data_IF_355852199177
#
_entry.id   IF_355852199177
#
_cell.length_a   1.000
_cell.length_b   1.000
_cell.length_c   1.000
_cell.angle_alpha   90.00
_cell.angle_beta   90.00
_cell.angle_gamma   90.00
#
_symmetry.space_group_name_H-M   'P 1'
#
loop_
_entity.id
_entity.type
_entity.pdbx_description
1 polymer ?
#
# COMPACT_ATOMS: atom_id res chain seq x y z
N UNK A 1 12.95 -53.52 -26.50
CA UNK A 1 12.73 -54.46 -24.46
C UNK A 1 13.23 -53.88 -23.74
N UNK A 2 11.92 -53.59 -22.91
CA UNK A 2 12.23 -52.92 -21.24
C UNK A 2 12.85 -51.73 -21.20
N UNK A 3 12.30 -51.48 -19.80
CA UNK A 3 11.43 -52.26 -18.99
C UNK A 3 11.06 -50.02 -18.50
N UNK A 4 9.83 -49.73 -18.27
CA UNK A 4 8.94 -48.96 -17.32
C UNK A 4 9.18 -49.57 -15.66
N UNK A 5 9.53 -47.84 -14.74
CA UNK A 5 9.33 -48.25 -13.55
C UNK A 5 8.48 -46.71 -12.97
N UNK A 6 7.47 -47.01 -12.92
CA UNK A 6 6.43 -45.99 -11.86
C UNK A 6 6.81 -46.11 -10.70
N UNK A 7 7.21 -45.06 -9.94
CA UNK A 7 7.39 -45.18 -8.41
C UNK A 7 5.84 -44.14 -8.19
N UNK A 8 5.12 -44.99 -7.62
CA UNK A 8 3.95 -44.35 -6.88
C UNK A 8 4.53 -43.93 -5.32
N UNK A 9 4.24 -42.60 -4.63
CA UNK A 9 4.22 -42.13 -3.90
C UNK A 9 3.20 -42.03 -3.11
N UNK A 10 3.32 -42.64 -1.67
CA UNK A 10 2.04 -43.01 -0.69
C UNK A 10 1.13 -41.97 -0.12
N UNK A 11 0.08 -41.51 -0.34
CA UNK A 11 -0.76 -40.66 0.73
C UNK A 11 -0.23 -41.26 2.30
N UNK A 12 -0.14 -40.50 3.45
CA UNK A 12 0.00 -40.32 4.34
C UNK A 12 -1.07 -39.54 4.94
N UNK A 13 -2.36 -39.99 5.28
CA UNK A 13 -3.41 -39.38 5.95
C UNK A 13 -2.72 -39.68 7.59
N UNK A 14 -3.09 -38.23 8.25
CA UNK A 14 -2.63 -37.91 10.03
C UNK A 14 -4.47 -38.09 10.29
N UNK A 15 -4.44 -38.91 11.46
CA UNK A 15 -5.42 -38.70 12.04
C UNK A 15 -5.71 -37.68 13.32
N UNK A 16 -6.92 -37.52 13.07
CA UNK A 16 -7.41 -36.51 14.67
C UNK A 16 -7.39 -37.04 15.83
N UNK A 17 -6.63 -36.31 16.76
CA UNK A 17 -6.81 -36.42 17.98
C UNK A 17 -7.41 -35.72 19.00
N UNK A 18 -9.19 -36.14 19.64
CA UNK A 18 -9.68 -35.58 20.80
C UNK A 18 -9.50 -35.65 21.60
N UNK A 19 -9.38 -35.15 22.62
CA UNK A 19 -10.08 -34.65 24.31
C UNK A 19 -9.72 -33.76 25.04
N UNK A 20 -10.42 -33.11 25.48
CA UNK A 20 -11.57 -33.45 26.14
C UNK A 20 -10.98 -33.06 27.77
N UNK A 21 -11.96 -31.80 28.17
CA UNK A 21 -12.29 -31.24 29.07
C UNK A 21 -11.96 -31.21 30.70
N UNK A 22 -11.86 -30.53 31.58
CA UNK A 22 -11.58 -29.90 33.00
C UNK A 22 -12.59 -28.73 33.01
N UNK A 23 -13.82 -28.41 33.57
CA UNK A 23 -14.34 -27.55 34.45
C UNK A 23 -13.82 -27.10 36.01
N UNK A 24 -13.84 -26.45 36.48
CA UNK A 24 -14.46 -26.12 37.94
C UNK A 24 -14.20 -25.08 38.29
N UNK A 25 -14.16 -24.03 39.08
CA UNK A 25 -13.89 -22.81 39.85
C UNK A 25 -14.53 -21.57 40.41
N UNK A 26 -15.94 -21.57 40.41
CA UNK A 26 -16.60 -20.24 40.47
C UNK A 26 -15.67 -19.74 42.01
N UNK A 27 -15.72 -18.63 42.73
CA UNK A 27 -16.06 -17.68 43.70
C UNK A 27 -15.90 -16.46 43.24
N UNK A 28 -17.14 -16.13 44.13
CA UNK A 28 -17.39 -14.67 44.12
C UNK A 28 -17.39 -14.04 45.32
N UNK A 29 -16.63 -13.23 45.85
CA UNK A 29 -16.34 -12.29 46.78
C UNK A 29 -17.29 -10.93 46.29
N UNK A 30 -18.25 -10.42 46.97
CA UNK A 30 -18.58 -8.71 46.89
C UNK A 30 -18.18 -8.35 47.98
N UNK A 31 -17.65 -6.99 47.76
CA UNK A 31 -17.81 -5.69 48.84
C UNK A 31 -17.36 -4.32 47.86
N UNK A 32 -18.25 -3.75 48.12
CA UNK A 32 -19.04 -2.06 48.68
C UNK A 32 -17.95 -1.27 49.55
N UNK A 33 -17.94 0.28 49.03
CA UNK A 33 -17.72 0.80 49.68
C UNK A 33 -17.59 2.27 48.79
N UNK A 34 -18.73 3.15 48.99
CA UNK A 34 -18.73 4.58 48.80
C UNK A 34 -17.74 5.04 48.37
N UNK A 35 -18.51 6.20 47.21
CA UNK A 35 -17.68 7.77 46.63
C UNK A 35 -17.77 8.72 48.03
N UNK A 36 -17.11 10.03 47.75
CA UNK A 36 -17.63 11.36 47.89
C UNK A 36 -17.42 11.50 46.74
N UNK A 37 -18.47 12.65 46.79
CA UNK A 37 -18.01 13.55 45.46
C UNK A 37 -17.47 14.84 45.85
N UNK A 38 -16.49 15.09 45.00
CA UNK A 38 -15.55 16.78 44.99
C UNK A 38 -16.33 17.77 43.92
N UNK A 39 -16.97 18.91 43.99
CA UNK A 39 -17.37 19.70 43.26
C UNK A 39 -16.20 20.72 43.20
N UNK A 40 -15.37 20.78 41.77
CA UNK A 40 -14.71 22.31 41.62
C UNK A 40 -15.04 22.69 40.97
N UNK A 41 -14.91 24.14 41.02
CA UNK A 41 -15.30 25.60 40.29
C UNK A 41 -15.17 25.65 38.83
N UNK A 42 -15.53 26.00 38.00
CA UNK A 42 -15.35 26.61 36.45
C UNK A 42 -15.50 28.09 37.13
N UNK A 43 -13.63 28.45 36.52
CA UNK A 43 -13.64 30.07 36.09
C UNK A 43 -14.04 30.46 34.91
N UNK A 44 -14.88 31.33 34.94
CA UNK A 44 -15.29 32.22 33.85
C UNK A 44 -14.55 33.00 32.60
N UNK A 45 -14.02 32.81 31.49
CA UNK A 45 -13.08 33.66 30.91
C UNK A 45 -13.89 35.31 30.75
N UNK A 46 -12.88 36.31 31.11
CA UNK A 46 -12.49 37.56 30.47
C UNK A 46 -12.43 38.35 29.57
N UNK A 47 -13.39 38.59 28.73
CA UNK A 47 -13.07 39.46 27.55
C UNK A 47 -11.91 40.47 27.11
N UNK A 48 -11.05 39.51 26.41
CA UNK A 48 -9.60 40.18 25.41
C UNK A 48 -10.46 41.53 24.50
N UNK A 49 -9.66 42.44 24.80
CA UNK A 49 -9.22 43.79 24.09
C UNK A 49 -8.73 43.46 22.87
N UNK A 50 -9.23 44.50 22.32
CA UNK A 50 -9.15 44.56 20.63
C UNK A 50 -8.24 46.00 20.57
N UNK A 51 -6.93 45.81 19.64
CA UNK A 51 -6.09 46.30 19.53
C UNK A 51 -6.08 46.76 17.31
N UNK A 52 -5.80 47.55 17.38
CA UNK A 52 -6.03 47.68 16.13
C UNK A 52 -4.95 46.85 14.97
N UNK A 53 -5.37 46.94 13.65
CA UNK A 53 -4.27 46.48 12.63
C UNK A 53 -3.39 47.30 12.16
N UNK A 54 -2.41 47.07 11.55
CA UNK A 54 -1.21 48.01 10.67
C UNK A 54 -1.62 47.50 9.79
N UNK A 55 -1.78 48.70 8.70
CA UNK A 55 -1.82 48.18 7.15
C UNK A 55 -0.38 47.72 6.31
N UNK A 56 0.00 46.88 6.58
CA UNK A 56 1.55 46.52 5.50
C UNK A 56 1.52 46.38 4.09
N UNK A 57 2.24 47.38 3.41
CA UNK A 57 2.56 47.78 1.71
C UNK A 57 2.75 46.10 0.55
N UNK A 58 1.78 46.28 -0.30
CA UNK A 58 1.69 45.06 -1.09
C UNK A 58 3.25 44.72 -2.09
N UNK A 59 3.73 43.90 -1.45
CA UNK A 59 4.87 43.32 -1.87
C UNK A 59 4.75 42.42 -3.51
N UNK A 60 5.88 43.07 -4.22
CA UNK A 60 5.84 42.48 -5.88
C UNK A 60 5.98 41.37 -6.42
N UNK A 61 5.40 40.01 -5.91
CA UNK A 61 6.05 39.06 -6.77
C UNK A 61 6.19 38.60 -8.14
N UNK A 62 7.12 38.55 -8.00
CA UNK A 62 8.27 37.84 -9.22
C UNK A 62 7.28 36.57 -9.89
N UNK A 63 7.53 36.70 -10.98
CA UNK A 63 7.01 35.60 -12.35
C UNK A 63 7.61 34.19 -11.79
N UNK A 64 6.44 33.51 -11.52
CA UNK A 64 6.69 31.90 -11.08
C UNK A 64 6.74 31.61 -12.83
N UNK A 65 7.75 30.96 -12.93
CA UNK A 65 8.07 30.28 -14.59
C UNK A 65 7.70 29.07 -14.32
N UNK A 66 6.03 29.08 -15.00
CA UNK A 66 5.45 27.56 -15.02
C UNK A 66 6.20 26.62 -16.01
N UNK A 67 6.81 26.00 -15.04
CA UNK A 67 7.18 24.32 -16.06
C UNK A 67 6.10 23.65 -16.47
N UNK A 68 6.80 23.86 -17.77
CA UNK A 68 5.52 23.06 -18.69
C UNK A 68 5.41 21.52 -18.52
N UNK A 69 3.93 20.72 -17.37
CA UNK A 69 3.72 19.66 -17.43
C UNK A 69 3.74 18.85 -19.08
N UNK A 70 4.17 18.40 -19.03
CA UNK A 70 4.04 17.30 -20.37
C UNK A 70 3.03 16.26 -20.12
N UNK A 71 1.56 16.74 -19.84
CA UNK A 71 0.77 15.88 -20.26
C UNK A 71 0.92 14.61 -21.02
N UNK A 72 1.54 13.03 -20.29
CA UNK A 72 1.09 11.77 -21.40
C UNK A 72 -0.16 12.00 -20.88
N UNK A 73 -0.57 11.82 -22.23
CA UNK A 73 -2.21 11.36 -22.22
C UNK A 73 -2.66 10.48 -22.04
N UNK A 74 -3.85 10.76 -21.36
CA UNK A 74 -4.18 9.83 -20.16
C UNK A 74 -4.70 8.40 -21.22
N UNK A 75 -4.92 7.54 -21.62
CA UNK A 75 -5.58 6.20 -21.72
C UNK A 75 -6.90 6.65 -22.40
N UNK A 76 -7.55 6.70 -23.36
CA UNK A 76 -8.77 7.05 -24.06
C UNK A 76 -10.15 6.20 -22.59
N UNK A 77 -11.09 7.24 -21.96
CA UNK A 77 -11.39 6.49 -20.97
C UNK A 77 -13.00 5.70 -21.49
N UNK A 78 -12.84 3.95 -21.11
CA UNK A 78 -13.67 3.05 -21.74
C UNK A 78 -13.62 2.00 -22.31
N UNK A 79 -12.28 1.65 -22.23
CA UNK A 79 -11.82 0.72 -23.25
C UNK A 79 -10.75 -0.64 -21.86
N UNK A 80 -10.75 -1.50 -22.42
CA UNK A 80 -9.90 -2.34 -20.99
C UNK A 80 -8.88 -1.99 -20.61
N UNK A 81 -8.40 -1.86 -19.54
CA UNK A 81 -6.88 -1.46 -19.00
C UNK A 81 -6.39 -2.36 -19.37
N UNK A 82 -4.95 -1.84 -19.92
CA UNK A 82 -3.51 -2.35 -20.39
C UNK A 82 -2.67 -2.98 -18.99
N UNK A 83 -2.49 -4.92 -19.14
CA UNK A 83 -1.70 -5.16 -18.08
C UNK A 83 0.07 -4.64 -18.11
N UNK A 84 0.58 -4.23 -17.35
CA UNK A 84 2.34 -3.99 -17.34
C UNK A 84 2.45 -4.88 -16.46
N UNK A 85 3.82 -5.22 -16.51
CA UNK A 85 4.39 -6.22 -15.34
C UNK A 85 5.97 -5.49 -14.73
N UNK A 86 6.47 -4.85 -16.21
CA UNK A 86 7.75 -4.13 -15.69
C UNK A 86 7.63 -2.86 -16.57
N UNK A 87 8.68 -2.35 -15.91
CA UNK A 87 9.10 -0.51 -17.05
C UNK A 87 10.03 -0.70 -18.39
N UNK A 88 10.37 -0.15 -18.87
CA UNK A 88 11.67 -0.20 -19.92
C UNK A 88 12.75 -0.52 -19.20
N UNK A 89 13.96 -1.44 -19.77
CA UNK A 89 15.07 -2.36 -19.33
C UNK A 89 16.02 -1.39 -19.43
N UNK A 90 15.86 -0.47 -20.34
CA UNK A 90 16.75 1.08 -20.02
C UNK A 90 16.80 2.39 -19.34
N UNK A 91 15.65 1.96 -18.29
CA UNK A 91 15.89 3.41 -17.11
C UNK A 91 16.14 3.71 -16.33
N UNK A 92 17.40 2.34 -16.37
CA UNK A 92 18.01 2.89 -14.96
C UNK A 92 17.61 2.46 -13.46
N UNK A 93 16.00 2.38 -13.81
CA UNK A 93 15.22 2.57 -12.52
C UNK A 93 14.49 1.21 -11.91
N UNK A 94 14.28 1.48 -10.82
CA UNK A 94 13.25 0.17 -10.29
C UNK A 94 12.35 0.68 -9.48
N UNK A 95 10.81 0.49 -9.69
CA UNK A 95 9.82 0.46 -8.92
C UNK A 95 9.64 -0.36 -7.51
N UNK A 96 9.81 0.30 -6.46
CA UNK A 96 9.95 -0.68 -5.26
C UNK A 96 8.05 0.07 -5.09
N UNK A 97 7.17 -1.22 -5.38
CA UNK A 97 5.90 -0.84 -4.93
C UNK A 97 5.25 -1.75 -3.87
N UNK A 98 4.62 -1.20 -2.77
CA UNK A 98 3.97 -1.55 -1.49
C UNK A 98 2.32 -1.79 -1.47
N UNK A 99 1.71 -3.20 -0.81
CA UNK A 99 0.60 -2.93 -0.69
C UNK A 99 0.22 -2.81 1.01
N UNK A 100 -0.38 -1.82 0.90
CA UNK A 100 -0.46 -0.77 2.15
C UNK A 100 -2.15 -1.21 2.40
N UNK A 101 -2.14 -2.38 3.72
CA UNK A 101 -3.16 -3.05 4.30
C UNK A 101 -2.37 -2.81 5.71
N UNK A 102 -3.43 -3.20 6.89
CA UNK A 102 -2.83 -3.65 8.03
C UNK A 102 -2.41 -3.03 8.95
N UNK A 103 -1.40 -3.22 9.88
CA UNK A 103 -1.48 -2.67 11.13
C UNK A 103 -0.68 -0.88 10.88
N UNK A 104 -1.16 0.09 11.84
CA UNK A 104 -0.66 1.52 11.27
C UNK A 104 0.81 1.58 11.83
N UNK A 105 1.00 1.24 12.86
CA UNK A 105 2.57 1.46 13.56
C UNK A 105 3.41 0.56 12.69
N UNK A 106 3.31 -0.42 12.02
CA UNK A 106 4.15 -0.97 11.10
C UNK A 106 3.96 -0.10 9.79
N UNK A 107 2.88 0.17 9.32
CA UNK A 107 3.08 1.86 8.59
C UNK A 107 4.35 2.80 8.52
N UNK A 108 3.73 3.34 9.89
CA UNK A 108 4.61 4.10 10.33
C UNK A 108 5.94 4.09 10.09
N UNK A 109 6.56 3.21 10.83
CA UNK A 109 8.25 2.28 11.05
C UNK A 109 8.56 2.46 9.16
N UNK A 110 7.96 1.85 8.29
CA UNK A 110 8.02 1.53 7.08
C UNK A 110 8.55 3.08 6.68
N UNK A 111 7.77 3.90 6.85
CA UNK A 111 7.41 5.21 5.95
C UNK A 111 8.86 5.85 6.62
N UNK A 112 8.99 6.05 7.89
CA UNK A 112 10.14 6.36 8.50
C UNK A 112 11.57 5.68 7.61
N UNK A 113 11.52 4.50 7.42
CA UNK A 113 12.69 3.85 6.72
C UNK A 113 12.99 4.63 5.60
N UNK A 114 11.76 4.71 5.05
CA UNK A 114 11.89 5.08 2.76
C UNK A 114 11.96 6.72 3.42
N UNK A 115 11.92 7.14 4.66
CA UNK A 115 12.37 8.53 4.45
C UNK A 115 13.93 8.89 4.86
N UNK A 116 14.37 8.36 5.62
CA UNK A 116 15.65 8.22 5.99
C UNK A 116 16.44 7.60 5.15
N UNK A 117 16.15 6.95 4.04
CA UNK A 117 16.98 6.78 2.49
C UNK A 117 16.24 7.69 1.15
N UNK A 118 15.16 8.80 2.54
CA UNK A 118 14.37 9.53 0.24
C UNK A 118 14.40 8.16 -0.46
N UNK A 119 13.74 7.42 -0.42
CA UNK A 119 13.27 6.31 -1.20
C UNK A 119 12.36 6.24 -1.66
N UNK A 120 11.50 7.59 -2.76
CA UNK A 120 10.20 7.32 -3.66
C UNK A 120 9.69 6.22 -4.14
N UNK A 121 8.82 5.60 -3.38
CA UNK A 121 7.73 4.65 -3.92
C UNK A 121 6.58 4.60 -4.46
N UNK A 122 5.59 3.43 -4.91
CA UNK A 122 4.04 3.83 -5.03
C UNK A 122 3.79 2.35 -4.07
N UNK A 123 2.37 3.27 -3.88
CA UNK A 123 1.56 2.83 -2.64
C UNK A 123 0.30 2.41 -3.30
N UNK A 124 0.31 1.10 -3.76
CA UNK A 124 -1.36 0.54 -3.57
C UNK A 124 -2.08 0.00 -2.57
N UNK A 125 -2.76 1.13 -2.23
CA UNK A 125 -3.15 1.30 -1.06
C UNK A 125 -4.33 1.06 -1.16
N UNK A 126 -5.16 0.05 0.31
CA UNK A 126 -6.36 -0.93 0.00
C UNK A 126 -7.31 0.57 0.44
N UNK A 127 -8.39 0.76 -0.06
CA UNK A 127 -9.81 1.77 0.44
C UNK A 127 -10.13 1.69 1.36
N UNK A 128 -10.44 0.97 2.48
CA UNK A 128 -10.75 0.89 3.80
C UNK A 128 -9.68 1.29 4.88
N UNK A 129 -8.11 0.83 4.37
CA UNK A 129 -6.98 0.99 5.06
C UNK A 129 -6.92 2.90 5.23
N UNK A 130 -7.07 3.20 3.79
CA UNK A 130 -7.01 4.90 3.25
C UNK A 130 -7.67 5.62 4.70
N UNK A 131 -8.65 4.83 4.43
CA UNK A 131 -10.27 5.51 5.10
C UNK A 131 -10.04 5.86 6.40
N UNK A 132 -9.37 4.64 6.88
CA UNK A 132 -8.95 4.00 8.97
C UNK A 132 -7.42 4.79 8.71
N UNK A 133 -6.68 5.20 8.41
CA UNK A 133 -5.47 6.11 7.93
C UNK A 133 -5.16 7.06 7.28
N UNK A 134 -6.10 8.03 7.37
CA UNK A 134 -6.38 9.74 6.55
C UNK A 134 -4.72 10.46 6.75
N UNK A 135 -3.81 10.28 8.10
CA UNK A 135 -2.60 10.96 8.28
C UNK A 135 -1.79 10.31 7.71
N UNK A 136 -1.92 9.03 7.50
CA UNK A 136 -0.97 7.96 6.84
C UNK A 136 -0.80 7.77 5.38
N UNK A 137 -2.31 8.43 4.84
CA UNK A 137 -2.52 8.48 3.54
C UNK A 137 -1.68 10.14 2.92
N UNK A 138 -1.98 11.16 3.75
CA UNK A 138 -1.46 11.98 3.73
C UNK A 138 -0.20 12.09 3.91
N UNK A 139 0.12 11.61 4.69
CA UNK A 139 2.12 11.49 4.78
C UNK A 139 2.66 10.64 3.70
N UNK A 140 1.96 9.63 3.26
CA UNK A 140 2.22 9.33 1.69
C UNK A 140 2.68 10.21 0.92
N UNK A 141 2.01 11.03 0.82
CA UNK A 141 2.11 12.04 -0.33
C UNK A 141 2.65 12.86 -0.36
N UNK A 142 3.17 13.77 1.09
CA UNK A 142 4.37 14.67 1.82
C UNK A 142 5.37 13.98 1.96
N UNK A 143 5.45 13.07 1.88
CA UNK A 143 7.15 12.17 1.62
C UNK A 143 7.46 12.07 0.45
N UNK A 144 6.64 12.26 -0.49
CA UNK A 144 6.64 12.32 -2.11
C UNK A 144 6.38 10.68 -2.56
N UNK A 145 6.05 9.73 -1.98
CA UNK A 145 5.41 8.36 -2.48
C UNK A 145 4.01 8.57 -3.27
N UNK A 146 3.88 7.87 -4.22
CA UNK A 146 3.03 7.95 -5.22
C UNK A 146 2.11 6.94 -4.76
N UNK A 147 0.34 7.28 -4.39
CA UNK A 147 -0.57 6.63 -4.11
C UNK A 147 -1.48 5.78 -5.39
N UNK A 148 -1.97 4.95 -5.44
CA UNK A 148 -2.68 3.80 -6.27
C UNK A 148 -3.49 2.67 -5.66
N UNK A 149 -4.21 2.58 -6.64
CA UNK A 149 -5.24 1.86 -6.12
C UNK A 149 -5.60 0.63 -5.80
N UNK A 150 -5.47 -0.25 -4.27
CA UNK A 150 -5.33 -1.80 -4.71
C UNK A 150 -6.73 -2.24 -3.97
N UNK A 151 -7.63 -2.07 -4.94
CA UNK A 151 -9.24 -2.24 -3.86
C UNK A 151 -9.82 -1.66 -2.93
N UNK A 152 -10.93 -1.98 -2.45
CA UNK A 152 -11.58 -1.57 -1.50
C UNK A 152 -11.40 -1.85 -0.44
N UNK A 153 -11.79 -3.94 -0.60
CA UNK A 153 -11.72 -4.26 0.47
C UNK A 153 -10.70 -5.67 0.53
N UNK A 154 -9.76 -5.47 -0.15
CA UNK A 154 -8.49 -6.37 -0.16
C UNK A 154 -8.93 -7.71 -0.62
N UNK A 155 -10.40 -8.26 -0.76
CA UNK A 155 -11.16 -9.07 -1.23
C UNK A 155 -9.79 -9.54 -2.65
N UNK A 156 -10.00 -11.24 -2.50
CA UNK A 156 -9.11 -11.80 -3.94
C UNK A 156 -10.11 -11.40 -5.26
N UNK A 157 -9.82 -11.10 -6.22
CA UNK A 157 -10.81 -10.24 -7.27
C UNK A 157 -10.91 -11.15 -8.21
N UNK A 158 -10.16 -12.44 -7.98
CA UNK A 158 -10.31 -13.49 -9.12
C UNK A 158 -11.61 -14.28 -8.56
N UNK A 159 -11.81 -13.97 -7.28
CA UNK A 159 -12.84 -15.25 -6.64
C UNK A 159 -13.98 -14.18 -6.83
N UNK A 160 -14.45 -12.53 -6.83
CA UNK A 160 -15.86 -12.02 -7.02
C UNK A 160 -16.42 -11.95 -8.42
N UNK A 161 -17.54 -12.26 -7.78
CA UNK A 161 -18.39 -11.61 -9.47
C UNK A 161 -18.60 -10.66 -9.93
N UNK A 162 -18.86 -10.65 -11.49
CA UNK A 162 -18.33 -9.76 -12.16
C UNK A 162 -19.24 -8.53 -11.61
N UNK A 163 -20.10 -8.47 -11.04
CA UNK A 163 -20.67 -7.31 -10.69
C UNK A 163 -20.20 -6.45 -9.56
N UNK A 164 -19.44 -7.50 -8.61
CA UNK A 164 -18.77 -6.72 -7.42
C UNK A 164 -17.48 -6.35 -7.64
N UNK A 165 -16.77 -6.25 -8.95
CA UNK A 165 -15.63 -6.04 -9.55
C UNK A 165 -15.15 -4.11 -9.49
N UNK A 166 -16.45 -4.14 -9.95
CA UNK A 166 -16.70 -2.23 -10.36
C UNK A 166 -16.87 -1.56 -9.00
N UNK A 167 -17.31 -1.77 -7.93
CA UNK A 167 -17.43 -0.94 -6.82
C UNK A 167 -15.94 -1.42 -5.65
N UNK A 168 -15.18 -2.39 -6.05
CA UNK A 168 -14.11 -2.61 -5.29
C UNK A 168 -12.95 -1.91 -5.50
N UNK A 169 -13.24 -1.39 -6.90
CA UNK A 169 -12.36 -0.32 -7.72
C UNK A 169 -12.86 0.89 -7.53
N UNK A 170 -14.01 1.42 -7.68
CA UNK A 170 -14.67 2.77 -7.77
C UNK A 170 -14.34 3.45 -6.48
N UNK A 171 -14.89 2.77 -5.16
CA UNK A 171 -14.98 2.59 -3.51
C UNK A 171 -13.48 3.25 -3.50
N UNK A 172 -12.13 2.46 -3.58
CA UNK A 172 -10.70 3.22 -3.63
C UNK A 172 -10.57 4.27 -4.36
N UNK A 173 -10.89 4.37 -5.35
CA UNK A 173 -10.76 5.47 -6.07
C UNK A 173 -11.14 6.65 -5.70
N UNK A 174 -12.18 6.84 -4.79
CA UNK A 174 -13.00 7.79 -4.16
C UNK A 174 -11.88 8.15 -2.90
N UNK A 175 -11.62 7.02 -2.25
CA UNK A 175 -10.58 6.86 -0.74
C UNK A 175 -9.25 7.88 -1.29
N UNK A 176 -8.65 7.56 -2.60
CA UNK A 176 -7.64 7.96 -3.43
C UNK A 176 -7.55 9.85 -3.28
N UNK A 177 -9.35 10.12 -4.49
CA UNK A 177 -9.38 11.02 -4.26
C UNK A 177 -9.29 11.79 -3.31
N UNK A 178 -10.20 11.42 -2.28
CA UNK A 178 -10.01 12.28 -0.82
C UNK A 178 -8.65 12.94 -0.19
N UNK A 179 -7.84 11.98 -0.43
CA UNK A 179 -6.66 12.17 -0.33
C UNK A 179 -5.60 13.22 -0.82
N UNK A 180 -5.34 12.62 -2.66
CA UNK A 180 -4.73 13.45 -2.87
C UNK A 180 -5.43 14.49 -4.32
N UNK A 181 -6.68 14.48 -4.60
CA UNK A 181 -7.97 15.28 -5.19
C UNK A 181 -8.05 14.56 -6.56
N UNK A 182 -7.55 13.04 -6.81
CA UNK A 182 -6.97 12.62 -7.87
C UNK A 182 -7.87 10.97 -7.41
N UNK A 183 -7.64 10.01 -8.25
CA UNK A 183 -8.22 8.91 -8.15
C UNK A 183 -6.81 7.96 -8.26
N UNK A 184 -6.22 9.00 -8.80
CA UNK A 184 -4.56 7.98 -9.18
C UNK A 184 -4.11 7.28 -10.65
N UNK A 185 -3.10 7.12 -10.53
CA UNK A 185 -2.98 6.82 -12.51
C UNK A 185 -3.03 4.88 -12.69
N UNK A 186 -2.89 4.45 -11.03
CA UNK A 186 -3.02 3.08 -11.69
C UNK A 186 -3.48 2.36 -10.49
N UNK A 187 -3.72 1.39 -11.18
CA UNK A 187 -4.83 -0.04 -10.10
C UNK A 187 -3.98 -1.29 -10.38
N UNK A 188 -4.00 -1.85 -9.15
CA UNK A 188 -3.63 -3.04 -9.08
C UNK A 188 -4.40 -3.93 -8.37
N UNK A 189 -4.99 -5.19 -8.78
CA UNK A 189 -6.38 -6.32 -8.47
C UNK A 189 -5.34 -6.63 -7.03
N UNK A 190 -6.47 -6.85 -6.05
CA UNK A 190 -5.70 -7.51 -4.69
C UNK A 190 -6.18 -8.95 -5.36
N UNK A 191 -5.27 -9.73 -4.16
CA UNK A 191 -5.38 -11.59 -4.42
C UNK A 191 -5.18 -12.62 -5.32
N UNK A 192 -4.60 -12.15 -6.88
CA UNK A 192 -4.58 -12.03 -8.13
C UNK A 192 -3.45 -11.26 -8.86
N UNK A 193 -2.34 -12.12 -9.29
CA UNK A 193 -1.02 -11.22 -9.87
C UNK A 193 -1.50 -11.39 -11.51
N UNK A 194 -2.19 -12.04 -11.78
CA UNK A 194 -2.80 -11.66 -13.90
C UNK A 194 -4.11 -11.42 -13.77
N UNK A 195 -4.28 -10.39 -13.96
CA UNK A 195 -6.01 -9.62 -14.04
C UNK A 195 -6.89 -10.04 -15.10
N UNK A 196 -7.90 -11.31 -15.15
CA UNK A 196 -8.42 -11.47 -15.83
C UNK A 196 -9.56 -10.51 -16.78
N UNK A 197 -9.39 -11.13 -18.11
CA UNK A 197 -10.15 -9.68 -18.62
C UNK A 197 -11.15 -9.20 -18.04
N UNK A 198 -12.49 -9.87 -17.84
CA UNK A 198 -13.28 -8.70 -16.43
C UNK A 198 -12.79 -7.94 -15.55
N UNK A 199 -11.93 -8.31 -14.98
CA UNK A 199 -11.27 -7.54 -13.90
C UNK A 199 -10.54 -6.22 -14.84
N UNK A 200 -10.17 -6.45 -16.05
CA UNK A 200 -8.98 -5.18 -16.96
C UNK A 200 -10.56 -4.16 -17.39
N UNK A 201 -11.41 -5.03 -18.01
CA UNK A 201 -12.45 -4.00 -18.47
C UNK A 201 -13.05 -3.05 -16.96
N UNK A 202 -13.58 -3.61 -15.87
CA UNK A 202 -13.89 -3.34 -14.70
C UNK A 202 -12.80 -2.31 -14.26
N UNK A 203 -11.99 -2.14 -14.59
CA UNK A 203 -10.49 -1.01 -13.95
C UNK A 203 -10.59 -0.02 -14.95
N UNK A 204 -10.83 -0.19 -16.23
CA UNK A 204 -10.59 0.78 -17.45
C UNK A 204 -12.29 1.44 -17.57
N UNK A 205 -13.38 1.07 -16.88
CA UNK A 205 -14.29 1.26 -16.22
C UNK A 205 -14.47 2.26 -15.66
N UNK A 206 -13.79 2.11 -14.26
CA UNK A 206 -13.44 3.13 -13.37
C UNK A 206 -12.14 4.43 -13.71
N UNK A 207 -12.48 4.09 -15.09
CA UNK A 207 -11.16 5.19 -15.47
C UNK A 207 -9.53 5.13 -15.36
N UNK A 208 -9.01 3.74 -14.84
CA UNK A 208 -7.73 3.07 -15.21
C UNK A 208 -7.22 2.37 -16.04
N UNK A 209 -6.29 3.30 -17.41
CA UNK A 209 -6.22 2.95 -17.99
C UNK A 209 -4.71 1.92 -18.24
N UNK A 210 -4.57 1.30 -16.76
CA UNK A 210 -3.42 0.60 -17.05
C UNK A 210 -3.48 -0.42 -15.58
N UNK A 211 -3.22 -1.43 -15.20
CA UNK A 211 -3.27 -1.99 -14.42
C UNK A 211 -1.87 -2.35 -14.28
N UNK A 212 -1.29 -2.26 -13.11
CA UNK A 212 0.29 -2.60 -13.06
C UNK A 212 0.45 -4.13 -12.22
N UNK A 213 1.36 -4.77 -12.14
CA UNK A 213 1.22 -5.82 -12.11
C UNK A 213 2.72 -5.81 -11.41
N UNK A 214 3.89 -6.83 -11.29
CA UNK A 214 5.14 -6.88 -10.58
C UNK A 214 6.25 -8.47 -11.28
N UNK A 215 7.00 -8.01 -11.61
CA UNK A 215 7.77 -9.00 -12.30
C UNK A 215 8.85 -9.62 -11.09
N UNK A 216 9.41 -8.71 -10.14
CA UNK A 216 9.78 -9.33 -8.62
C UNK A 216 9.34 -9.31 -7.75
N UNK A 217 8.61 -10.15 -6.82
CA UNK A 217 8.44 -10.65 -6.12
C UNK A 217 8.97 -11.13 -4.44
N UNK A 218 8.86 -10.14 -3.48
CA UNK A 218 9.45 -10.46 -2.43
C UNK A 218 9.28 -11.63 -1.50
N UNK A 219 8.20 -12.35 -2.03
CA UNK A 219 6.93 -12.90 -1.09
C UNK A 219 7.46 -12.78 0.59
N UNK A 220 7.36 -11.06 0.77
CA UNK A 220 7.06 -11.40 2.20
C UNK A 220 6.16 -11.61 3.26
N UNK A 221 4.63 -11.59 1.98
CA UNK A 221 3.38 -11.74 3.05
C UNK A 221 3.59 -13.26 3.30
N UNK A 222 4.41 -14.03 2.95
CA UNK A 222 4.85 -15.77 3.63
C UNK A 222 5.53 -15.70 4.83
N UNK A 223 5.81 -14.56 5.09
CA UNK A 223 6.71 -14.38 6.42
C UNK A 223 7.84 -15.34 6.02
N UNK A 224 8.83 -15.53 5.47
CA UNK A 224 9.98 -16.08 5.07
C UNK A 224 11.35 -16.03 5.53
N UNK A 225 11.45 -15.03 6.88
CA UNK A 225 12.62 -14.06 7.68
C UNK A 225 12.75 -13.22 6.26
N UNK A 226 13.80 -12.41 7.37
CA UNK A 226 14.30 -11.14 6.65
C UNK A 226 15.40 -11.52 5.52
N UNK A 227 15.92 -12.42 6.05
CA UNK A 227 17.46 -13.36 5.11
C UNK A 227 16.47 -13.67 3.49
N UNK A 228 15.20 -13.96 3.79
CA UNK A 228 14.45 -14.45 2.22
C UNK A 228 14.03 -13.21 1.65
N UNK A 229 13.40 -11.97 2.13
CA UNK A 229 12.87 -11.30 1.77
C UNK A 229 13.77 -10.50 0.82
N UNK A 230 15.18 -10.31 2.02
CA UNK A 230 16.19 -9.67 0.57
C UNK A 230 16.95 -10.39 -0.46
N UNK A 231 17.03 -11.66 -0.42
CA UNK A 231 17.38 -12.76 -1.00
C UNK A 231 16.38 -12.50 -2.11
N UNK A 232 15.40 -13.16 -2.62
CA UNK A 232 13.63 -12.69 -3.55
C UNK A 232 13.85 -11.58 -4.15
N UNK A 233 14.08 -10.55 -3.40
CA UNK A 233 13.93 -9.17 -3.87
C UNK A 233 15.34 -8.45 -4.50
N UNK A 234 16.73 -8.83 -4.07
CA UNK A 234 17.69 -8.29 -4.20
C UNK A 234 18.21 -8.66 -5.37
N UNK A 235 17.84 -10.29 -6.06
CA UNK A 235 18.18 -11.36 -7.18
C UNK A 235 17.03 -10.62 -8.37
N UNK A 236 16.04 -10.18 -8.07
CA UNK A 236 15.25 -9.55 -9.05
C UNK A 236 15.97 -8.71 -9.50
N UNK A 237 16.69 -7.37 -8.67
CA UNK A 237 16.68 -5.99 -9.34
C UNK A 237 17.41 -5.81 -10.32
N UNK A 238 16.80 -4.94 -11.44
CA UNK A 238 17.15 -5.09 -12.53
C UNK A 238 16.31 -3.51 -13.43
N UNK A 239 17.33 -3.13 -14.15
CA UNK A 239 16.64 -1.74 -14.65
C UNK A 239 15.08 -2.26 -15.53
N UNK A 240 14.04 -1.50 -15.22
CA UNK A 240 12.46 -1.58 -15.32
C UNK A 240 11.74 -2.89 -14.29
N UNK A 241 12.53 -3.21 -13.19
CA UNK A 241 11.66 -3.91 -12.65
C UNK A 241 10.58 -3.47 -11.75
N UNK A 242 9.82 -3.90 -11.38
CA UNK A 242 8.50 -3.52 -10.54
C UNK A 242 8.52 -4.82 -9.61
N UNK A 243 9.18 -4.04 -8.36
CA UNK A 243 9.13 -4.94 -6.78
C UNK A 243 7.69 -4.87 -6.48
N UNK A 244 7.24 -6.26 -5.55
CA UNK A 244 6.17 -6.37 -5.00
C UNK A 244 6.58 -6.51 -3.19
N UNK A 245 6.22 -5.90 -2.25
CA UNK A 245 6.43 -5.73 -1.20
C UNK A 245 5.05 -5.13 -0.08
N UNK A 246 4.70 -5.55 1.19
CA UNK A 246 3.96 -4.76 1.87
C UNK A 246 3.87 -4.19 3.15
N UNK A 247 3.23 -3.40 3.54
CA UNK A 247 3.49 -2.75 4.67
C UNK A 247 3.46 -3.39 6.12
N UNK A 248 2.85 -4.44 6.12
CA UNK A 248 2.16 -5.70 7.35
C UNK A 248 2.94 -6.12 7.70
N UNK A 249 4.48 -6.60 7.23
CA UNK A 249 5.17 -7.05 7.61
C UNK A 249 6.12 -6.83 8.01
N UNK A 250 6.68 -6.96 9.38
CA UNK A 250 8.25 -6.06 9.78
C UNK A 250 9.59 -7.08 9.31
N UNK A 251 9.24 -7.78 8.76
CA UNK A 251 10.54 -8.46 7.95
C UNK A 251 10.72 -7.50 6.51
N UNK A 252 10.39 -7.28 5.99
CA UNK A 252 10.39 -6.26 4.98
C UNK A 252 10.29 -5.01 5.56
N UNK A 253 9.98 -4.60 6.78
CA UNK A 253 10.64 -3.19 7.33
C UNK A 253 12.25 -3.80 7.53
N UNK A 254 12.45 -4.62 8.53
CA UNK A 254 13.83 -5.22 8.25
C UNK A 254 14.93 -5.35 7.27
N UNK A 255 14.25 -5.60 6.03
CA UNK A 255 14.97 -5.74 4.95
C UNK A 255 15.32 -4.75 4.08
N UNK A 256 14.04 -3.84 4.28
CA UNK A 256 14.44 -2.44 3.09
C UNK A 256 15.73 -1.81 3.04
N UNK A 257 16.69 -1.53 4.34
CA UNK A 257 17.70 -0.82 4.43
C UNK A 257 18.66 -1.44 3.20
N UNK A 258 18.59 -3.00 3.36
CA UNK A 258 19.30 -3.58 2.03
C UNK A 258 19.39 -3.72 1.13
N UNK A 259 17.81 -3.97 0.90
CA UNK A 259 17.75 -3.61 -0.72
C UNK A 259 17.88 -2.06 -1.61
N UNK A 260 17.57 -1.16 -0.55
CA UNK A 260 18.18 0.05 -1.36
C UNK A 260 19.17 0.48 -1.05
N UNK A 261 20.29 -0.12 -0.37
CA UNK A 261 21.76 -0.12 -0.57
C UNK A 261 21.88 -1.04 -1.73
N UNK A 262 21.19 -2.33 -2.29
CA UNK A 262 21.67 -2.95 -3.56
C UNK A 262 21.18 -2.51 -4.28
N UNK A 263 19.95 -1.52 -4.20
CA UNK A 263 19.66 -0.94 -5.56
C UNK A 263 20.70 0.16 -6.10
N UNK A 264 20.99 0.85 -4.88
CA UNK A 264 22.54 2.07 -5.35
C UNK A 264 24.03 1.25 -5.71
N UNK A 265 23.81 0.25 -5.37
CA UNK A 265 25.16 -0.97 -5.38
C UNK A 265 24.88 -1.31 -6.59
N UNK A 266 23.95 -1.21 -7.45
CA UNK A 266 23.74 -2.17 -8.98
C UNK A 266 24.20 -0.74 -9.65
N UNK A 267 24.33 0.50 -9.67
CA UNK A 267 23.65 1.58 -9.94
C UNK A 267 22.15 2.12 -10.57
N UNK A 268 21.11 1.60 -9.61
CA UNK A 268 19.95 1.41 -10.04
C UNK A 268 19.08 2.80 -9.05
N UNK A 269 18.30 3.13 -9.40
CA UNK A 269 17.46 4.44 -8.59
C UNK A 269 16.14 3.62 -8.20
N UNK A 270 15.93 4.02 -7.18
CA UNK A 270 14.09 3.78 -6.92
C UNK A 270 13.52 5.03 -7.32
N UNK A 271 12.42 4.75 -8.10
CA UNK A 271 11.25 5.89 -8.33
C UNK A 271 9.74 5.09 -8.45
N UNK A 272 8.86 6.23 -8.77
CA UNK A 272 7.86 5.90 -8.74
C UNK A 272 7.41 4.86 -9.90
N UNK A 273 5.98 4.48 -9.80
CA UNK A 273 5.95 3.61 -10.67
C UNK A 273 4.97 5.12 -12.32
N UNK A 274 4.62 6.10 -11.68
CA UNK A 274 4.54 6.96 -12.84
C UNK A 274 6.19 7.59 -13.10
N UNK A 275 7.26 7.73 -12.93
CA UNK A 275 8.55 7.92 -13.33
C UNK A 275 8.59 6.75 -13.97
N UNK A 276 8.68 5.61 -13.65
CA UNK A 276 8.89 4.24 -14.72
C UNK A 276 8.56 4.28 -16.20
N UNK A 277 7.35 4.39 -15.67
CA UNK A 277 6.43 3.74 -17.12
C UNK A 277 5.93 5.25 -17.99
N UNK A 278 6.29 6.31 -17.28
CA UNK A 278 5.47 7.46 -18.02
C UNK A 278 4.43 8.72 -17.95
#
# INVERSE_FOLDING_TARGET
MALNRRTMLTRRTFLAGAAAVGAVGLVACADDSASPAATTDVPTPEPATTEPATTAAPTTAAPVTTMGSTTTAAAPAGGPARYVRSGPATSGAVALTFHAAGDAGRATRLLEVLARSRTPVTVFAVGNWLAANPRLAQRCVADGHELANHTWSHQGMGSLAPAALGPEITRCAEAIRATTGSIGRWFRPSGIEVPTPAILEAAGRAGYGVSVGYDVDSLDFQDPGVAAVKANTINGLRAGAIVSLHFDHDQTIEALPAIVDALRAKGLRAVTVSTLLG
#
